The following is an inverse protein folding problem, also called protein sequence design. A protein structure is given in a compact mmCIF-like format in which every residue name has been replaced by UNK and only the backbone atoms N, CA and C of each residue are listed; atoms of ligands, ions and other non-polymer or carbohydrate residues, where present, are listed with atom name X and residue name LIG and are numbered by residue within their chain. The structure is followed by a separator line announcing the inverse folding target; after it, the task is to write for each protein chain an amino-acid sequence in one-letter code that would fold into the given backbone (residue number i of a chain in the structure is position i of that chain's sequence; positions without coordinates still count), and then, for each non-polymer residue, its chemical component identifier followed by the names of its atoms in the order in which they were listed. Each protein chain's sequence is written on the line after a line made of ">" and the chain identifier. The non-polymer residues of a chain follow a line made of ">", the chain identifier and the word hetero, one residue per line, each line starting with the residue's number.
data_IF_648887835108
#
_entry.id   IF_648887835108
#
_cell.length_a   1.000
_cell.length_b   1.000
_cell.length_c   1.000
_cell.angle_alpha   90.00
_cell.angle_beta   90.00
_cell.angle_gamma   90.00
#
_symmetry.space_group_name_H-M   'P 1'
#
loop_
_entity.id
_entity.type
_entity.pdbx_description
1 polymer ?
#
# COMPACT_ATOMS: atom_id res chain seq x y z
N UNK A 1 75.79 60.38 66.22
CA UNK A 1 75.30 60.84 65.14
C UNK A 1 73.80 60.89 65.35
N UNK A 2 73.39 62.07 65.65
CA UNK A 2 72.28 62.30 65.78
C UNK A 2 71.15 62.46 64.81
N UNK A 3 70.29 61.67 64.33
CA UNK A 3 69.47 61.62 62.90
C UNK A 3 69.00 62.63 62.85
N UNK A 4 69.25 64.13 62.26
CA UNK A 4 68.24 65.08 61.69
C UNK A 4 66.61 64.97 61.87
N UNK A 5 65.80 65.55 62.78
CA UNK A 5 64.05 65.31 62.77
C UNK A 5 63.58 64.91 61.37
N UNK A 6 64.10 65.89 60.41
CA UNK A 6 63.45 65.43 59.11
C UNK A 6 63.43 63.91 58.14
N UNK A 7 64.82 63.54 58.91
CA UNK A 7 65.07 61.65 58.28
C UNK A 7 64.27 60.63 59.02
N UNK A 8 63.58 61.05 60.26
CA UNK A 8 63.37 60.06 60.80
C UNK A 8 61.49 60.30 60.78
N UNK A 9 61.04 61.39 60.27
CA UNK A 9 60.16 61.30 59.56
C UNK A 9 59.70 61.31 58.21
N UNK A 10 60.71 61.35 57.47
CA UNK A 10 60.40 60.64 55.71
C UNK A 10 60.50 59.25 56.02
N UNK A 11 61.55 58.35 57.15
CA UNK A 11 61.49 57.08 57.10
C UNK A 11 60.02 56.82 57.67
N UNK A 12 59.64 57.45 58.66
CA UNK A 12 58.11 56.65 59.40
C UNK A 12 57.06 57.17 57.78
N UNK A 13 57.50 58.21 57.24
CA UNK A 13 55.84 58.36 55.39
C UNK A 13 56.31 57.19 54.49
N UNK A 14 57.25 56.40 54.48
CA UNK A 14 57.99 55.75 53.70
C UNK A 14 57.23 54.48 54.48
N UNK A 15 57.40 54.00 55.53
CA UNK A 15 57.25 53.04 56.39
C UNK A 15 55.51 53.19 55.94
N UNK A 16 54.86 54.02 56.22
CA UNK A 16 53.37 54.33 56.13
C UNK A 16 53.06 53.52 54.39
N UNK A 17 53.76 54.67 53.52
CA UNK A 17 53.41 53.97 52.13
C UNK A 17 53.58 52.24 51.48
N UNK A 18 55.02 51.76 52.35
CA UNK A 18 55.00 50.71 51.76
C UNK A 18 53.81 49.73 52.55
N UNK A 19 52.94 49.96 54.00
CA UNK A 19 52.48 49.31 54.79
C UNK A 19 50.96 49.35 53.79
N UNK A 20 50.57 50.52 53.34
CA UNK A 20 49.30 50.52 52.65
C UNK A 20 49.30 50.11 51.30
N UNK A 21 50.43 49.92 50.62
CA UNK A 21 50.54 49.38 49.59
C UNK A 21 50.33 47.70 49.66
N UNK A 22 51.37 47.27 50.86
CA UNK A 22 51.16 45.80 51.45
C UNK A 22 49.48 45.26 51.86
N UNK A 23 49.12 46.21 52.24
CA UNK A 23 47.84 45.89 52.82
C UNK A 23 46.71 46.22 51.24
N UNK A 24 46.72 47.05 50.89
CA UNK A 24 45.86 46.80 49.46
C UNK A 24 46.60 45.96 48.62
N UNK A 25 47.49 45.53 48.04
CA UNK A 25 48.21 44.07 47.82
C UNK A 25 48.08 42.88 48.74
N UNK A 26 47.62 42.78 49.58
CA UNK A 26 47.00 41.63 50.85
C UNK A 26 45.61 41.78 50.50
N UNK A 27 45.08 42.41 50.22
CA UNK A 27 43.31 42.77 50.15
C UNK A 27 42.79 42.65 49.05
N UNK A 28 43.33 43.21 47.62
CA UNK A 28 43.31 42.55 46.28
C UNK A 28 43.89 40.79 46.33
N UNK A 29 45.03 40.41 47.06
CA UNK A 29 44.95 38.69 46.69
C UNK A 29 43.88 38.32 47.81
N UNK A 30 43.13 38.44 48.71
CA UNK A 30 42.12 38.03 49.32
C UNK A 30 40.76 37.52 48.73
N UNK A 31 40.64 39.40 47.75
CA UNK A 31 39.47 39.13 46.52
C UNK A 31 39.54 38.10 45.82
N UNK A 32 40.29 38.15 45.06
CA UNK A 32 41.18 37.23 43.84
C UNK A 32 40.94 35.84 45.05
N UNK A 33 41.26 35.32 45.89
CA UNK A 33 41.42 34.01 46.26
C UNK A 33 39.61 33.77 46.75
N UNK A 34 38.91 34.72 47.28
CA UNK A 34 37.61 34.46 47.14
C UNK A 34 36.80 34.13 46.15
N UNK A 35 37.14 35.29 44.86
CA UNK A 35 36.93 34.87 43.38
C UNK A 35 36.96 33.46 42.97
N UNK A 36 38.22 32.57 43.28
CA UNK A 36 38.93 31.42 42.43
C UNK A 36 37.56 30.08 43.58
N UNK A 37 38.13 30.60 44.78
CA UNK A 37 36.61 29.63 45.69
C UNK A 37 35.36 29.70 45.08
N UNK A 38 34.92 30.49 44.55
CA UNK A 38 33.66 30.39 44.14
C UNK A 38 33.53 29.79 42.33
N UNK A 39 34.98 30.16 41.74
CA UNK A 39 34.77 29.48 40.68
C UNK A 39 34.52 28.02 40.92
N UNK A 40 35.58 27.53 41.29
CA UNK A 40 35.44 26.07 42.25
C UNK A 40 34.44 25.39 42.45
N UNK A 41 33.78 25.88 43.31
CA UNK A 41 32.02 25.31 43.38
C UNK A 41 31.12 25.90 42.89
N UNK A 42 31.42 26.29 41.56
CA UNK A 42 30.83 26.70 40.16
C UNK A 42 30.84 25.18 39.36
N UNK A 43 32.15 25.19 39.24
CA UNK A 43 32.69 24.20 38.47
C UNK A 43 32.56 22.58 38.76
N UNK A 44 32.70 22.49 40.54
CA UNK A 44 32.12 21.56 40.79
C UNK A 44 30.43 20.84 40.78
N UNK A 45 29.64 22.09 41.05
CA UNK A 45 28.13 21.33 40.40
C UNK A 45 27.99 21.40 39.34
N UNK A 46 28.72 22.14 38.26
CA UNK A 46 28.71 21.81 36.91
C UNK A 46 29.23 20.44 36.81
N UNK A 47 30.51 19.90 37.09
CA UNK A 47 30.80 18.45 37.15
C UNK A 47 29.76 17.62 37.55
N UNK A 48 29.31 17.88 38.56
CA UNK A 48 28.05 16.71 39.09
C UNK A 48 26.92 16.88 37.96
N UNK A 49 26.41 18.16 37.77
CA UNK A 49 25.01 17.70 36.57
C UNK A 49 25.98 17.40 35.57
N UNK A 50 26.79 17.58 34.99
CA UNK A 50 27.06 16.94 33.50
C UNK A 50 27.46 15.64 33.91
N UNK A 51 28.02 15.13 35.12
CA UNK A 51 28.09 13.33 35.68
C UNK A 51 26.31 12.65 35.50
N UNK A 52 25.81 13.38 36.27
CA UNK A 52 24.15 12.95 36.32
C UNK A 52 23.98 13.03 34.95
N UNK A 53 23.67 13.84 33.96
CA UNK A 53 23.40 13.72 32.46
C UNK A 53 23.78 12.83 31.65
N UNK A 54 25.26 12.39 32.14
CA UNK A 54 25.86 11.36 31.77
C UNK A 54 25.19 9.99 32.11
N UNK A 55 24.85 9.81 33.51
CA UNK A 55 24.02 8.59 33.49
C UNK A 55 22.23 8.83 33.02
N UNK A 56 22.08 9.73 32.96
CA UNK A 56 20.55 9.77 32.48
C UNK A 56 20.69 9.40 30.75
N UNK A 57 21.66 9.92 29.91
CA UNK A 57 21.94 9.59 28.57
C UNK A 57 22.43 7.74 28.39
N UNK A 58 23.29 7.55 29.57
CA UNK A 58 23.27 5.97 29.38
C UNK A 58 22.17 4.69 29.75
N UNK A 59 21.31 5.67 30.73
CA UNK A 59 19.86 4.58 30.98
C UNK A 59 18.49 4.70 29.45
N UNK A 60 19.11 6.18 29.11
CA UNK A 60 18.25 6.30 28.05
C UNK A 60 18.52 5.75 26.42
N UNK A 61 20.12 5.41 26.44
CA UNK A 61 20.43 4.49 25.29
C UNK A 61 20.06 3.09 25.46
N UNK A 62 20.15 2.79 27.09
CA UNK A 62 19.90 1.18 27.43
C UNK A 62 18.17 0.69 27.01
N UNK A 63 17.78 2.00 27.46
CA UNK A 63 16.11 2.09 27.45
C UNK A 63 15.61 1.79 25.70
N UNK A 64 16.21 2.98 24.64
CA UNK A 64 16.16 2.89 23.69
C UNK A 64 16.59 1.28 23.01
N UNK A 65 17.42 0.77 23.14
CA UNK A 65 18.25 -0.73 22.63
C UNK A 65 17.06 -1.70 23.19
N UNK A 66 16.55 -1.62 24.22
CA UNK A 66 15.51 -2.54 24.53
C UNK A 66 14.18 -2.37 23.73
N UNK A 67 13.41 -1.15 23.63
CA UNK A 67 12.35 -0.80 23.25
C UNK A 67 12.35 -1.16 21.87
N UNK A 68 13.84 -1.17 20.77
CA UNK A 68 13.72 -1.59 19.51
C UNK A 68 13.70 -2.80 19.92
N UNK A 69 14.55 -4.06 20.63
CA UNK A 69 14.45 -5.52 20.50
C UNK A 69 13.05 -6.01 20.45
N UNK A 70 12.19 -5.34 21.85
CA UNK A 70 10.69 -5.49 21.62
C UNK A 70 10.03 -4.80 20.63
N UNK A 71 10.29 -4.03 19.83
CA UNK A 71 9.30 -3.49 18.63
C UNK A 71 9.89 -4.42 17.09
N UNK A 72 11.24 -4.90 17.28
CA UNK A 72 11.28 -6.04 16.22
C UNK A 72 11.04 -7.26 16.61
N UNK A 73 10.69 -8.22 17.65
CA UNK A 73 10.25 -9.44 18.34
C UNK A 73 7.94 -9.13 17.85
N UNK A 74 7.86 -7.27 18.17
CA UNK A 74 6.22 -7.55 18.54
C UNK A 74 6.22 -8.09 16.62
N UNK A 75 7.13 -6.81 16.00
CA UNK A 75 6.68 -6.76 14.50
C UNK A 75 7.40 -8.57 13.65
N UNK A 76 8.05 -9.48 14.15
CA UNK A 76 8.25 -10.70 13.86
C UNK A 76 6.67 -11.44 14.06
N UNK A 77 6.55 -11.10 15.54
CA UNK A 77 4.98 -11.92 16.03
C UNK A 77 3.72 -11.56 14.85
N UNK A 78 3.49 -9.95 14.29
CA UNK A 78 2.72 -9.87 13.81
C UNK A 78 2.79 -10.00 11.99
N UNK A 79 4.10 -10.33 11.77
CA UNK A 79 4.23 -11.07 10.59
C UNK A 79 3.78 -12.59 10.40
N UNK A 80 4.56 -13.18 11.61
CA UNK A 80 4.09 -14.29 11.45
C UNK A 80 2.36 -14.87 11.93
N UNK A 81 1.86 -13.87 12.77
CA UNK A 81 -0.17 -14.30 12.70
C UNK A 81 -0.53 -13.49 11.34
N UNK A 82 -0.10 -12.50 10.73
CA UNK A 82 -0.35 -12.33 9.76
C UNK A 82 -0.73 -13.32 8.39
N UNK A 83 0.82 -14.17 8.34
CA UNK A 83 1.09 -15.10 7.68
C UNK A 83 -0.10 -16.55 8.06
N UNK A 84 -0.22 -16.49 9.41
CA UNK A 84 -0.76 -17.80 9.67
C UNK A 84 -2.50 -17.19 9.40
N UNK A 85 -2.81 -16.46 9.44
CA UNK A 85 -4.24 -15.86 9.14
C UNK A 85 -4.62 -16.13 8.02
N UNK A 86 -3.59 -15.39 6.47
CA UNK A 86 -3.53 -15.93 5.05
C UNK A 86 -4.06 -17.29 4.90
N UNK A 87 -3.04 -18.38 5.69
CA UNK A 87 -2.72 -19.59 5.78
C UNK A 87 -4.71 -20.08 6.05
N UNK A 88 -5.39 -19.74 7.04
CA UNK A 88 -6.78 -20.27 7.14
C UNK A 88 -7.74 -19.46 6.20
N UNK A 89 -6.87 -18.55 6.03
CA UNK A 89 -8.32 -17.76 4.45
C UNK A 89 -8.26 -18.62 3.64
N UNK A 90 -7.06 -19.05 3.23
CA UNK A 90 -7.58 -20.13 1.65
C UNK A 90 -7.47 -21.13 2.21
N UNK A 91 -7.92 -22.01 3.42
CA UNK A 91 -8.12 -23.17 3.80
C UNK A 91 -9.73 -22.92 3.73
N UNK A 92 -10.26 -22.22 4.62
CA UNK A 92 -11.89 -21.68 4.61
C UNK A 92 -11.84 -21.45 3.08
N UNK A 93 -11.16 -20.47 2.43
CA UNK A 93 -11.91 -20.69 1.18
C UNK A 93 -12.03 -21.83 0.15
N UNK A 94 -11.47 -22.71 0.33
CA UNK A 94 -10.67 -24.16 -0.42
C UNK A 94 -11.98 -25.15 0.39
N UNK A 95 -12.24 -24.73 1.71
CA UNK A 95 -13.11 -25.61 2.44
C UNK A 95 -15.02 -25.39 2.14
N UNK A 96 -15.05 -24.25 2.09
CA UNK A 96 -16.21 -23.50 1.66
C UNK A 96 -16.81 -23.00 -0.08
N UNK A 97 -15.62 -23.58 -0.90
CA UNK A 97 -15.64 -23.19 -2.19
C UNK A 97 -16.77 -24.39 -2.94
N UNK A 98 -17.56 -23.90 -3.87
CA UNK A 98 -18.89 -24.36 -4.31
C UNK A 98 -18.14 -24.44 -5.80
N UNK A 99 -17.98 -23.73 -6.59
CA UNK A 99 -17.58 -23.50 -7.99
C UNK A 99 -16.58 -22.60 -8.15
N UNK A 100 -15.56 -22.34 -8.96
CA UNK A 100 -14.84 -21.30 -9.40
C UNK A 100 -14.92 -21.06 -11.17
N UNK A 101 -14.39 -20.15 -11.60
CA UNK A 101 -13.85 -19.99 -12.82
C UNK A 101 -13.10 -19.31 -13.23
N UNK A 102 -12.37 -19.46 -13.86
CA UNK A 102 -10.94 -18.70 -14.16
C UNK A 102 -10.71 -18.03 -15.60
N UNK A 103 -11.09 -17.23 -15.73
CA UNK A 103 -10.86 -15.85 -16.93
C UNK A 103 -10.11 -15.00 -17.43
N UNK A 104 -10.29 -14.12 -18.71
CA UNK A 104 -9.42 -12.73 -18.58
C UNK A 104 -10.17 -11.46 -18.90
N UNK A 105 -10.01 -10.55 -18.03
CA UNK A 105 -10.26 -9.15 -18.69
C UNK A 105 -9.30 -8.24 -19.06
N UNK A 106 -9.57 -7.58 -20.14
CA UNK A 106 -9.00 -6.92 -20.96
C UNK A 106 -8.80 -5.40 -20.19
N UNK A 107 -7.53 -5.43 -20.09
CA UNK A 107 -7.24 -3.90 -19.95
C UNK A 107 -6.48 -3.03 -20.79
N UNK A 108 -5.85 -1.75 -20.79
CA UNK A 108 -5.18 -1.00 -21.08
C UNK A 108 -3.57 -0.47 -20.43
N UNK A 109 -2.64 -0.14 -20.53
CA UNK A 109 -1.67 0.15 -20.27
C UNK A 109 -1.19 1.98 -20.28
N UNK A 110 -1.05 2.56 -19.84
CA UNK A 110 -0.52 4.05 -19.69
C UNK A 110 -0.40 4.62 -21.31
N UNK A 111 -0.04 3.72 -22.31
CA UNK A 111 0.64 4.07 -23.61
C UNK A 111 -0.43 3.90 -24.36
N UNK A 112 -1.32 3.09 -24.05
CA UNK A 112 -3.07 3.03 -24.62
C UNK A 112 -3.01 1.43 -25.44
N UNK A 113 -2.22 0.11 -24.56
CA UNK A 113 -1.60 -1.21 -25.30
C UNK A 113 -2.46 -1.88 -24.71
N UNK A 114 -3.21 -3.05 -25.01
CA UNK A 114 -4.45 -4.02 -24.35
C UNK A 114 -3.22 -4.47 -23.84
N UNK A 115 -4.13 -5.42 -22.59
CA UNK A 115 -3.06 -6.11 -21.52
C UNK A 115 -4.07 -7.41 -21.36
N UNK A 116 -4.51 -8.75 -21.02
CA UNK A 116 -4.73 -9.68 -20.43
C UNK A 116 -4.46 -9.86 -19.41
N UNK A 117 -5.59 -9.53 -18.16
CA UNK A 117 -5.36 -9.64 -16.67
C UNK A 117 -5.83 -10.96 -16.30
N UNK A 118 -5.18 -11.74 -15.54
CA UNK A 118 -6.61 -12.61 -15.08
C UNK A 118 -8.10 -12.27 -14.22
N UNK A 119 -8.46 -12.72 -14.22
CA UNK A 119 -9.83 -12.81 -13.75
C UNK A 119 -10.55 -14.28 -13.49
N UNK A 120 -10.95 -13.67 -11.88
CA UNK A 120 -11.21 -15.56 -11.18
C UNK A 120 -12.40 -15.31 -10.21
N UNK A 121 -13.46 -15.91 -10.46
CA UNK A 121 -14.68 -16.14 -9.88
C UNK A 121 -15.04 -16.85 -9.50
N UNK A 122 -14.81 -16.71 -7.24
CA UNK A 122 -15.11 -18.30 -6.81
C UNK A 122 -16.55 -17.93 -6.18
N UNK A 123 -17.42 -18.86 -6.33
CA UNK A 123 -18.63 -19.11 -5.34
C UNK A 123 -18.68 -19.91 -3.87
N UNK A 124 -18.52 -19.53 -2.70
CA UNK A 124 -18.67 -20.41 -1.74
C UNK A 124 -19.99 -20.42 -0.59
N UNK A 125 -19.93 -21.22 -0.10
CA UNK A 125 -21.08 -20.93 1.07
C UNK A 125 -20.70 -19.78 1.90
N UNK A 126 -22.01 -18.79 1.96
CA UNK A 126 -21.92 -17.65 2.60
C UNK A 126 -23.48 -16.84 2.68
N UNK A 127 -23.74 -15.98 2.70
CA UNK A 127 -24.84 -15.15 3.15
C UNK A 127 -25.31 -14.01 2.39
N UNK A 128 -24.11 -14.27 0.73
CA UNK A 128 -25.14 -13.74 -0.16
C UNK A 128 -24.42 -12.24 -0.65
N UNK A 129 -23.09 -12.28 0.24
CA UNK A 129 -22.05 -11.08 -0.61
C UNK A 129 -21.65 -10.68 -1.53
N UNK A 130 -21.42 -9.97 -2.20
CA UNK A 130 -19.99 -10.08 -3.23
C UNK A 130 -19.25 -9.05 -2.90
N UNK A 131 -17.90 -9.95 -2.71
CA UNK A 131 -16.45 -9.72 -2.37
C UNK A 131 -15.95 -8.95 -3.70
N UNK A 132 -15.08 -7.86 -4.13
CA UNK A 132 -14.00 -7.50 -5.32
C UNK A 132 -13.21 -7.42 -4.64
N UNK A 133 -11.90 -8.10 -5.10
CA UNK A 133 -10.40 -7.76 -4.94
C UNK A 133 -10.19 -7.59 -6.40
N UNK A 134 -9.39 -6.34 -6.03
CA UNK A 134 -8.52 -5.39 -7.03
C UNK A 134 -6.86 -5.11 -6.63
N UNK A 135 -5.91 -6.10 -7.26
CA UNK A 135 -4.69 -5.63 -7.44
C UNK A 135 -3.63 -5.51 -8.06
N UNK A 136 -2.74 -4.44 -8.25
CA UNK A 136 -2.12 -3.97 -8.85
C UNK A 136 -2.48 -3.54 -10.43
N UNK A 137 -3.48 -3.51 -10.64
CA UNK A 137 -4.44 -2.69 -11.20
C UNK A 137 -5.18 -0.93 -11.07
N UNK A 138 -5.24 -0.28 -11.73
CA UNK A 138 -5.72 0.95 -11.94
C UNK A 138 -7.45 1.11 -12.39
N UNK A 139 -8.29 1.46 -11.54
CA UNK A 139 -9.60 1.25 -11.80
C UNK A 139 -10.69 2.47 -11.43
N UNK A 140 -11.44 2.70 -11.94
CA UNK A 140 -12.51 3.73 -11.55
C UNK A 140 -13.72 3.23 -10.70
N UNK A 141 -14.56 3.95 -9.88
CA UNK A 141 -15.88 3.12 -9.34
C UNK A 141 -16.88 2.41 -10.41
N UNK A 142 -16.70 2.85 -11.63
CA UNK A 142 -17.69 2.05 -12.36
C UNK A 142 -17.21 0.78 -12.34
N UNK A 143 -16.21 0.10 -12.10
CA UNK A 143 -15.46 -1.26 -12.08
C UNK A 143 -16.87 -1.57 -10.74
N UNK A 144 -16.97 -1.43 -9.94
CA UNK A 144 -17.58 -1.85 -8.72
C UNK A 144 -19.31 -1.95 -8.84
N UNK A 145 -19.31 -1.19 -9.72
CA UNK A 145 -20.74 -1.24 -9.84
C UNK A 145 -21.14 -2.03 -11.11
N UNK A 146 -20.39 -2.24 -12.18
CA UNK A 146 -20.20 -3.41 -13.32
C UNK A 146 -19.97 -4.61 -12.85
N UNK A 147 -19.06 -4.88 -11.79
CA UNK A 147 -19.11 -6.55 -10.84
C UNK A 147 -20.72 -6.50 -10.21
N UNK A 148 -21.03 -5.62 -10.04
CA UNK A 148 -22.58 -6.29 -9.24
C UNK A 148 -23.92 -6.56 -10.44
N UNK A 149 -23.62 -5.84 -11.25
CA UNK A 149 -24.40 -5.63 -12.68
C UNK A 149 -24.38 -6.93 -13.10
N UNK A 150 -23.03 -7.73 -13.07
CA UNK A 150 -22.10 -8.65 -13.92
C UNK A 150 -23.05 -10.17 -12.62
N UNK A 151 -22.73 -9.97 -11.69
CA UNK A 151 -23.32 -11.14 -10.32
C UNK A 151 -24.76 -11.19 -11.02
N UNK A 152 -25.75 -9.86 -10.78
CA UNK A 152 -27.18 -9.96 -10.97
C UNK A 152 -27.47 -10.31 -12.47
N UNK A 153 -26.65 -10.16 -13.53
CA UNK A 153 -27.10 -10.75 -14.59
C UNK A 153 -26.71 -11.93 -14.80
N UNK A 154 -25.54 -12.63 -14.49
CA UNK A 154 -25.16 -13.82 -14.20
C UNK A 154 -26.27 -14.82 -13.97
N UNK A 155 -26.73 -14.21 -12.61
CA UNK A 155 -27.95 -14.97 -11.71
C UNK A 155 -28.88 -14.67 -12.50
N UNK A 156 -30.06 -13.90 -12.91
CA UNK A 156 -30.45 -14.03 -13.90
C UNK A 156 -30.59 -14.97 -15.20
N UNK A 157 -29.82 -14.79 -15.75
CA UNK A 157 -29.43 -15.69 -16.73
C UNK A 157 -29.44 -17.23 -16.67
N UNK A 158 -28.27 -17.39 -15.77
CA UNK A 158 -28.64 -19.22 -14.55
C UNK A 158 -29.50 -19.39 -14.23
N UNK A 159 -30.51 -18.70 -13.87
CA UNK A 159 -31.60 -19.25 -12.59
C UNK A 159 -30.37 -19.62 -11.25
N UNK A 160 -29.26 -19.36 -10.62
CA UNK A 160 -29.06 -19.67 -9.90
C UNK A 160 -29.42 -19.00 -8.45
N UNK A 161 -29.43 -19.08 -7.26
CA UNK A 161 -29.90 -19.36 -6.46
C UNK A 161 -28.34 -18.90 -5.35
N UNK A 162 -28.59 -17.70 -5.09
CA UNK A 162 -27.40 -16.85 -4.53
C UNK A 162 -27.64 -16.19 -3.28
N UNK A 163 -29.02 -16.66 -2.47
CA UNK A 163 -29.22 -15.99 -1.04
C UNK A 163 -27.69 -16.86 -0.05
N UNK A 164 -27.52 -17.93 -0.28
CA UNK A 164 -26.85 -18.74 1.14
C UNK A 164 -25.27 -18.59 0.43
N UNK A 165 -24.98 -17.99 -0.73
CA UNK A 165 -23.41 -18.10 -1.65
C UNK A 165 -22.93 -16.97 -1.69
N UNK A 166 -21.72 -16.61 -1.55
CA UNK A 166 -20.75 -15.54 -1.24
C UNK A 166 -20.14 -15.82 -2.87
N UNK A 167 -20.19 -14.61 -3.83
CA UNK A 167 -19.42 -14.12 -4.85
C UNK A 167 -17.98 -13.82 -4.78
N UNK A 168 -16.78 -14.12 -5.48
CA UNK A 168 -15.58 -13.16 -4.99
C UNK A 168 -15.52 -13.14 -6.44
N UNK A 169 -14.82 -11.90 -6.72
CA UNK A 169 -14.15 -11.29 -7.86
C UNK A 169 -13.08 -11.00 -7.55
N UNK A 170 -12.05 -11.75 -7.94
CA UNK A 170 -10.95 -11.15 -8.41
C UNK A 170 -10.06 -11.29 -9.32
N UNK A 171 -9.29 -10.04 -9.62
CA UNK A 171 -9.05 -8.98 -10.76
C UNK A 171 -7.50 -8.57 -10.39
N UNK A 172 -6.52 -10.17 -10.45
CA UNK A 172 -5.18 -9.38 -9.88
C UNK A 172 -4.36 -9.58 -11.28
N UNK A 173 -3.38 -8.15 -11.15
CA UNK A 173 -2.05 -8.33 -11.70
C UNK A 173 -0.58 -8.78 -11.34
N UNK A 174 -0.21 -9.30 -12.16
CA UNK A 174 1.28 -9.87 -11.25
C UNK A 174 2.16 -8.21 -10.99
N UNK A 175 2.78 -8.25 -9.99
CA UNK A 175 3.48 -6.67 -9.20
C UNK A 175 4.13 -6.06 -10.09
N UNK A 176 5.17 -7.23 -11.32
CA UNK A 176 6.20 -6.37 -12.65
C UNK A 176 4.96 -5.47 -13.58
N UNK A 177 3.61 -5.82 -13.44
CA UNK A 177 2.60 -5.42 -14.72
C UNK A 177 2.52 -3.86 -14.17
N UNK A 178 3.17 -2.52 -14.23
CA UNK A 178 2.99 -1.26 -13.81
C UNK A 178 1.89 -0.76 -14.89
N UNK A 179 0.98 0.18 -14.36
CA UNK A 179 0.12 0.99 -15.36
C UNK A 179 -0.70 0.51 -15.95
N UNK A 180 -1.46 -0.31 -15.17
CA UNK A 180 -2.58 -1.33 -16.30
C UNK A 180 -4.08 -0.56 -16.00
N UNK A 181 -4.63 0.00 -16.69
CA UNK A 181 -5.66 0.48 -16.28
C UNK A 181 -7.45 -0.13 -16.63
N UNK A 182 -8.12 -0.37 -15.75
CA UNK A 182 -9.43 -1.17 -16.66
C UNK A 182 -10.59 0.41 -15.90
N UNK A 183 -10.96 0.90 -17.26
CA UNK A 183 -12.04 1.71 -17.42
C UNK A 183 -13.51 1.66 -17.91
N UNK A 184 -14.07 2.61 -16.90
CA UNK A 184 -15.87 2.69 -18.10
C UNK A 184 -16.69 1.48 -18.17
N UNK A 185 -16.68 1.03 -17.27
CA UNK A 185 -16.99 -1.06 -16.59
C UNK A 185 -16.82 -1.89 -17.85
N UNK A 186 -15.60 -1.74 -18.48
CA UNK A 186 -14.99 -2.54 -19.89
C UNK A 186 -15.37 -3.97 -20.06
N UNK A 187 -15.19 -4.64 -18.29
CA UNK A 187 -14.54 -5.68 -17.98
C UNK A 187 -15.95 -6.68 -17.51
N UNK A 188 -17.50 -5.75 -17.47
CA UNK A 188 -18.48 -5.82 -17.27
C UNK A 188 -19.13 -7.30 -17.44
N UNK A 189 -18.61 -7.54 -19.13
CA UNK A 189 -19.42 -8.87 -19.69
C UNK A 189 -18.37 -10.09 -19.53
N UNK A 190 -17.03 -9.32 -19.22
CA UNK A 190 -15.83 -10.71 -18.93
C UNK A 190 -16.44 -11.17 -17.30
N UNK A 191 -16.52 -10.51 -16.69
CA UNK A 191 -16.95 -10.76 -15.49
C UNK A 191 -18.75 -11.83 -15.33
N UNK A 192 -19.29 -11.32 -16.12
CA UNK A 192 -20.82 -11.73 -15.95
C UNK A 192 -20.46 -13.19 -17.17
N UNK A 193 -19.42 -13.45 -18.08
CA UNK A 193 -19.52 -14.84 -18.03
C UNK A 193 -18.90 -15.65 -17.46
N UNK A 194 -17.19 -15.27 -16.37
CA UNK A 194 -16.69 -16.32 -15.68
C UNK A 194 -17.72 -16.04 -14.22
N UNK A 195 -18.36 -15.16 -14.29
CA UNK A 195 -19.95 -15.42 -12.98
C UNK A 195 -20.92 -16.55 -13.66
N UNK A 196 -21.24 -16.53 -14.42
CA UNK A 196 -22.30 -17.70 -15.67
C UNK A 196 -21.34 -19.02 -15.17
N UNK A 197 -19.90 -19.22 -15.98
CA UNK A 197 -19.31 -20.21 -15.76
C UNK A 197 -18.86 -20.90 -14.39
N UNK A 198 -18.70 -20.29 -13.18
CA UNK A 198 -18.86 -20.22 -11.67
C UNK A 198 -20.06 -21.24 -11.95
N UNK A 199 -21.26 -20.53 -11.48
CA UNK A 199 -22.70 -20.72 -11.72
C UNK A 199 -23.34 -21.89 -12.19
N UNK A 200 -22.72 -22.39 -13.10
CA UNK A 200 -23.20 -23.36 -13.76
C UNK A 200 -22.07 -24.69 -13.65
N UNK A 201 -21.46 -24.85 -13.15
CA UNK A 201 -19.98 -25.01 -12.54
C UNK A 201 -19.49 -25.95 -14.39
N UNK A 202 -19.70 -25.13 -15.08
CA UNK A 202 -18.96 -25.33 -16.65
C UNK A 202 -17.91 -24.68 -16.50
N UNK A 203 -16.50 -25.26 -17.88
CA UNK A 203 -15.36 -24.68 -18.16
C UNK A 203 -15.78 -23.59 -19.29
N UNK A 204 -15.17 -22.05 -18.86
CA UNK A 204 -15.02 -21.53 -20.08
C UNK A 204 -13.74 -21.39 -20.41
N UNK A 205 -14.15 -20.76 -21.98
CA UNK A 205 -12.75 -20.85 -23.23
C UNK A 205 -11.68 -19.78 -23.16
N UNK A 206 -10.57 -20.34 -22.72
CA UNK A 206 -9.39 -19.74 -22.55
C UNK A 206 -9.06 -18.89 -23.55
N UNK A 207 -9.46 -19.33 -25.11
CA UNK A 207 -9.47 -19.36 -26.22
C UNK A 207 -10.23 -18.01 -27.18
N UNK A 208 -11.51 -17.74 -26.09
CA UNK A 208 -12.61 -17.11 -26.66
C UNK A 208 -12.16 -15.60 -25.52
N UNK A 209 -12.06 -14.72 -25.74
CA UNK A 209 -11.79 -13.62 -25.10
C UNK A 209 -12.96 -12.22 -25.55
N UNK A 210 -13.35 -11.54 -24.35
CA UNK A 210 -14.48 -10.56 -24.38
C UNK A 210 -14.04 -9.39 -23.91
N UNK A 211 -14.42 -8.00 -24.35
CA UNK A 211 -14.54 -6.85 -24.02
C UNK A 211 -16.16 -6.29 -24.03
N UNK A 212 -16.32 -5.64 -23.19
CA UNK A 212 -18.21 -4.97 -23.23
C UNK A 212 -17.89 -4.68 -21.52
N UNK A 213 -18.86 -3.46 -21.70
CA UNK A 213 -20.23 -2.69 -20.75
C UNK A 213 -20.93 -3.88 -20.23
N UNK A 214 -21.52 -4.23 -19.45
CA UNK A 214 -22.87 -4.78 -19.20
C UNK A 214 -23.63 -4.28 -18.48
N UNK A 215 -25.06 -4.01 -18.90
CA UNK A 215 -25.98 -3.03 -18.67
C UNK A 215 -27.81 -4.61 -18.03
N UNK A 216 -28.07 -4.06 -17.31
CA UNK A 216 -29.55 -4.51 -16.34
C UNK A 216 -30.48 -5.29 -17.25
N UNK A 217 -30.17 -4.91 -18.44
CA UNK A 217 -31.28 -5.24 -19.74
C UNK A 217 -30.35 -6.46 -20.43
N UNK A 218 -29.44 -7.25 -19.74
CA UNK A 218 -28.24 -8.05 -20.28
C UNK A 218 -27.59 -7.54 -21.58
N UNK A 219 -27.77 -6.43 -21.79
CA UNK A 219 -27.20 -5.72 -23.14
C UNK A 219 -25.50 -5.25 -22.59
N UNK A 220 -24.98 -5.73 -23.90
CA UNK A 220 -23.11 -4.64 -24.09
C UNK A 220 -22.49 -3.72 -24.32
N UNK A 221 -22.40 -2.82 -24.02
CA UNK A 221 -22.30 -1.77 -24.13
C UNK A 221 -20.65 -1.20 -25.04
N UNK A 222 -20.34 -0.43 -25.35
CA UNK A 222 -19.27 0.00 -26.19
C UNK A 222 -18.63 0.17 -25.61
N UNK A 223 -17.13 0.35 -26.01
CA UNK A 223 -16.06 0.73 -24.84
C UNK A 223 -15.14 1.45 -25.20
N UNK A 224 -14.00 1.96 -25.33
CA UNK A 224 -12.99 2.58 -25.61
C UNK A 224 -11.51 1.29 -25.46
N UNK A 225 -10.63 1.79 -26.77
CA UNK A 225 -9.50 1.08 -27.15
C UNK A 225 -9.91 -0.38 -27.61
N UNK A 226 -10.71 -0.55 -28.59
CA UNK A 226 -10.89 -2.36 -28.43
C UNK A 226 -10.28 -2.62 -29.66
N UNK A 227 -9.70 -1.64 -30.44
CA UNK A 227 -8.59 -2.29 -31.23
C UNK A 227 -7.25 -2.77 -30.45
N UNK A 228 -7.04 -2.43 -29.59
CA UNK A 228 -5.52 -2.18 -28.54
C UNK A 228 -5.65 -3.73 -28.03
N UNK A 229 -6.88 -3.55 -27.58
CA UNK A 229 -7.76 -4.69 -26.43
C UNK A 229 -7.65 -6.06 -27.51
N UNK A 230 -8.09 -6.13 -28.63
CA UNK A 230 -8.28 -6.82 -29.30
C UNK A 230 -6.98 -7.60 -30.30
N UNK A 231 -5.78 -6.92 -29.95
CA UNK A 231 -4.41 -7.48 -30.31
C UNK A 231 -4.19 -8.10 -29.19
N UNK A 232 -4.44 -7.57 -27.86
CA UNK A 232 -4.10 -8.46 -26.46
C UNK A 232 -4.17 -9.21 -26.34
N UNK A 233 -5.71 -9.30 -26.92
CA UNK A 233 -6.22 -11.32 -26.74
C UNK A 233 -5.55 -11.61 -27.92
N UNK A 234 -4.96 -11.32 -29.17
CA UNK A 234 -4.43 -12.23 -29.72
C UNK A 234 -2.93 -12.93 -29.66
N UNK A 235 -2.68 -11.74 -28.54
CA UNK A 235 -0.91 -11.83 -28.39
C UNK A 235 -1.61 -12.95 -27.04
N UNK A 236 -2.33 -12.80 -26.16
CA UNK A 236 -2.48 -14.03 -25.19
C UNK A 236 -2.91 -14.82 -26.45
N UNK A 237 -3.65 -15.24 -27.05
CA UNK A 237 -3.54 -16.84 -27.56
C UNK A 237 -4.84 -16.59 -28.10
N UNK A 238 -5.80 -15.65 -27.86
CA UNK A 238 -6.94 -16.45 -28.50
C UNK A 238 -7.35 -16.52 -30.01
N UNK A 239 -8.29 -16.93 -30.06
CA UNK A 239 -8.67 -17.67 -31.25
C UNK A 239 -9.88 -16.97 -32.11
N UNK A 240 -10.78 -16.04 -30.90
CA UNK A 240 -11.92 -15.40 -31.37
C UNK A 240 -12.04 -14.19 -29.78
N UNK A 241 -12.30 -13.11 -30.64
CA UNK A 241 -12.70 -11.63 -29.82
C UNK A 241 -14.17 -11.39 -29.70
N UNK A 242 -14.24 -11.11 -29.11
CA UNK A 242 -15.82 -11.10 -28.58
C UNK A 242 -16.15 -9.24 -28.17
N UNK A 243 -16.62 -8.47 -29.38
CA UNK A 243 -16.62 -7.12 -29.14
C UNK A 243 -18.23 -6.54 -29.27
N UNK A 244 -18.23 -5.36 -28.61
CA UNK A 244 -20.03 -4.99 -28.95
C UNK A 244 -20.55 -4.89 -30.20
N UNK A 245 -21.82 -4.90 -30.01
CA UNK A 245 -22.35 -4.77 -31.47
C UNK A 245 -21.57 -2.88 -31.94
N UNK A 246 -21.76 -2.81 -33.38
CA UNK A 246 -20.51 -2.14 -34.21
C UNK A 246 -19.67 -1.59 -33.74
N UNK A 247 -18.67 -2.27 -32.98
CA UNK A 247 -17.20 -2.18 -32.68
C UNK A 247 -16.27 -3.20 -33.63
N UNK A 248 -16.94 -4.22 -34.50
CA UNK A 248 -15.94 -5.22 -35.29
C UNK A 248 -15.00 -4.08 -36.30
N UNK A 249 -15.60 -3.30 -36.91
CA UNK A 249 -15.08 -2.63 -38.28
C UNK A 249 -13.73 -1.31 -37.41
N UNK A 250 -13.95 -1.15 -35.86
CA UNK A 250 -13.23 -0.09 -35.13
C UNK A 250 -11.79 -1.25 -34.69
N UNK A 251 -12.01 -2.35 -34.92
CA UNK A 251 -10.54 -3.64 -34.64
C UNK A 251 -10.16 -3.85 -35.81
N UNK A 252 -10.82 -3.92 -36.83
CA UNK A 252 -10.12 -4.49 -38.59
C UNK A 252 -9.85 -5.51 -38.25
N UNK A 253 -9.20 -5.69 -39.60
CA UNK A 253 -8.57 -7.35 -39.54
C UNK A 253 -7.03 -7.60 -38.54
N UNK A 254 -6.96 -8.13 -37.80
CA UNK A 254 -5.63 -8.78 -36.95
C UNK A 254 -5.65 -10.10 -37.07
N UNK A 255 -6.02 -11.07 -38.00
CA UNK A 255 -5.65 -12.67 -38.02
C UNK A 255 -6.30 -13.74 -36.80
N UNK A 256 -7.43 -12.66 -36.12
CA UNK A 256 -7.97 -13.76 -35.52
C UNK A 256 -9.60 -13.44 -35.80
N UNK A 257 -10.75 -14.55 -35.21
CA UNK A 257 -11.78 -14.44 -35.37
C UNK A 257 -12.09 -13.07 -34.72
N UNK A 258 -12.83 -11.71 -35.37
CA UNK A 258 -14.19 -10.99 -34.52
C UNK A 258 -15.33 -11.23 -34.62
N UNK A 259 -15.86 -10.93 -33.13
CA UNK A 259 -17.75 -11.83 -33.51
C UNK A 259 -18.08 -10.00 -32.49
N UNK A 260 -19.15 -9.86 -33.44
CA UNK A 260 -20.55 -8.93 -32.24
C UNK A 260 -21.03 -9.29 -31.90
N UNK A 261 -20.96 -8.97 -30.21
CA UNK A 261 -22.51 -9.88 -29.53
C UNK A 261 -22.77 -8.46 -28.93
N UNK A 262 -24.62 -8.52 -28.83
CA UNK A 262 -25.29 -7.52 -28.19
C UNK A 262 -26.07 -7.72 -27.05
N UNK A 263 -25.63 -8.82 -26.25
CA UNK A 263 -26.42 -9.74 -25.38
C UNK A 263 -25.64 -10.63 -24.51
N UNK A 264 -25.14 -10.63 -23.28
CA UNK A 264 -24.67 -11.79 -22.56
C UNK A 264 -24.50 -13.09 -22.92
N UNK A 265 -25.86 -13.58 -23.16
CA UNK A 265 -26.36 -15.11 -23.95
C UNK A 265 -25.61 -15.32 -25.09
N UNK A 266 -25.72 -14.46 -26.14
CA UNK A 266 -25.00 -14.54 -27.39
C UNK A 266 -23.55 -14.72 -27.18
N UNK A 267 -23.16 -14.10 -26.14
CA UNK A 267 -21.83 -14.33 -25.75
C UNK A 267 -21.61 -15.45 -25.15
N UNK A 268 -22.35 -16.13 -24.21
CA UNK A 268 -22.46 -17.24 -23.55
C UNK A 268 -22.25 -18.34 -24.45
N UNK A 269 -22.51 -18.57 -25.88
CA UNK A 269 -22.85 -20.02 -26.47
C UNK A 269 -21.52 -19.74 -27.22
N UNK A 270 -20.41 -18.95 -27.39
CA UNK A 270 -18.84 -19.09 -27.95
C UNK A 270 -17.98 -19.17 -27.15
N UNK A 271 -18.24 -18.79 -25.37
CA UNK A 271 -17.77 -18.96 -24.93
C UNK A 271 -17.31 -19.75 -23.50
N UNK A 272 -19.01 -20.22 -23.22
CA UNK A 272 -19.25 -21.70 -22.57
C UNK A 272 -19.43 -22.18 -22.72
N UNK A 273 -18.47 -23.94 -22.57
CA UNK A 273 -19.02 -25.44 -23.36
C UNK A 273 -19.59 -25.25 -22.47
N UNK A 274 -20.96 -25.87 -23.66
CA UNK A 274 -21.86 -27.11 -23.07
C UNK A 274 -21.50 -28.42 -22.00
N UNK A 275 -21.53 -29.28 -21.22
CA UNK A 275 -21.07 -30.17 -20.50
C UNK A 275 -20.69 -31.36 -21.47
#
# INVERSE_FOLDING_TARGET
>A
MDKSPDYNRKLKITVIILFVLFAGSFFFLLQNLEKVRQQDEKISDLTNISQHQQEQISQLENTTISLQQNLSMTREQLTNETRVRQTYEREILNLTMVAKSDYGVMAIDENDKGKLIPLEVIIKNGSGNLFINVANVLFDEELQLSAQTAVKVARETTGANLANKDVLINIESPPEAQGLIIQGGSAGAAMSLAAMAAMQGKTIRNDVLITGTINDDHSIGRVGAVRAKALAAKESGAVLFLVPVGQKSDVGDIGIGIREVGIIEDAMQYAIQSP
#
